data_IF_862048421312
#
_entry.id   IF_862048421312
#
_cell.length_a   1.000
_cell.length_b   1.000
_cell.length_c   1.000
_cell.angle_alpha   90.00
_cell.angle_beta   90.00
_cell.angle_gamma   90.00
#
_symmetry.space_group_name_H-M   'P 1'
#
loop_
_entity.id
_entity.type
_entity.pdbx_description
1 polymer ?
#
# COMPACT_ATOMS: atom_id res chain seq x y z
N UNK A 1 -4.15 -14.02 3.10
CA UNK A 1 -3.35 -15.13 3.83
C UNK A 1 -2.08 -14.56 4.78
N UNK A 2 -2.05 -15.71 5.33
CA UNK A 2 -0.28 -15.11 6.19
C UNK A 2 1.23 -14.73 5.12
N UNK A 3 0.83 -15.43 3.38
CA UNK A 3 1.96 -14.94 2.64
C UNK A 3 1.67 -13.33 2.11
N UNK A 4 0.70 -13.30 2.71
CA UNK A 4 0.35 -11.08 1.78
C UNK A 4 0.78 -10.45 3.14
N UNK A 5 1.58 -10.72 3.90
CA UNK A 5 1.14 -10.11 5.52
C UNK A 5 2.90 -10.19 5.69
N UNK A 6 3.34 -9.00 6.43
CA UNK A 6 5.04 -9.24 6.56
C UNK A 6 5.09 -7.92 7.94
N UNK A 7 5.61 -8.39 8.93
CA UNK A 7 6.51 -7.65 9.75
C UNK A 7 8.11 -7.75 9.67
N UNK A 8 8.73 -8.41 8.88
CA UNK A 8 9.73 -8.60 8.66
C UNK A 8 10.22 -6.86 8.20
N UNK A 9 11.83 -6.53 9.66
CA UNK A 9 12.22 -5.01 9.38
C UNK A 9 12.68 -4.70 7.90
N UNK A 10 13.44 -5.59 7.43
CA UNK A 10 13.75 -4.94 6.23
C UNK A 10 12.18 -4.92 5.14
N UNK A 11 11.40 -5.46 4.70
CA UNK A 11 10.22 -4.69 4.47
C UNK A 11 10.02 -3.88 4.92
N UNK A 12 9.83 -3.87 6.04
CA UNK A 12 9.08 -2.20 6.66
C UNK A 12 9.98 -1.33 6.18
N UNK A 13 11.42 -1.42 6.33
CA UNK A 13 12.09 -0.42 5.95
C UNK A 13 12.40 -0.09 4.30
N UNK A 14 11.70 -0.80 3.72
CA UNK A 14 11.78 -0.34 2.51
C UNK A 14 10.23 0.03 1.96
N UNK A 15 9.33 -0.18 2.76
CA UNK A 15 7.85 0.88 2.78
C UNK A 15 7.77 2.21 3.53
N UNK A 16 8.99 2.40 4.00
CA UNK A 16 8.97 3.28 5.08
C UNK A 16 9.45 4.68 4.43
N UNK A 17 9.91 4.81 3.23
CA UNK A 17 10.74 5.53 2.61
C UNK A 17 10.58 5.94 1.31
N UNK A 18 10.42 7.07 0.00
CA UNK A 18 10.49 7.23 -0.90
C UNK A 18 11.90 7.75 -1.47
N UNK A 19 11.62 8.51 -2.43
CA UNK A 19 12.87 8.99 -2.83
C UNK A 19 13.26 10.33 -2.30
N UNK A 20 12.61 10.85 -1.67
CA UNK A 20 12.60 11.91 -0.78
C UNK A 20 14.18 12.44 -0.02
N UNK A 21 14.10 12.98 0.91
CA UNK A 21 14.81 13.42 1.49
C UNK A 21 14.48 12.93 2.96
N UNK A 22 13.38 13.05 3.28
CA UNK A 22 12.60 13.05 4.86
C UNK A 22 13.40 11.33 5.62
N UNK A 23 13.62 11.00 6.54
CA UNK A 23 13.83 9.86 7.07
C UNK A 23 12.87 8.72 7.21
N UNK A 24 13.65 7.37 6.67
CA UNK A 24 12.56 6.55 7.12
C UNK A 24 11.42 6.48 7.75
N UNK A 25 10.12 6.04 8.07
CA UNK A 25 9.70 6.15 8.78
C UNK A 25 8.80 4.49 8.84
N UNK A 26 8.94 4.05 9.32
CA UNK A 26 8.37 1.94 8.83
C UNK A 26 7.10 1.71 9.48
N UNK A 27 6.11 1.81 8.56
CA UNK A 27 4.74 0.60 9.05
C UNK A 27 4.95 -0.07 9.95
N UNK A 28 4.06 -0.40 10.93
CA UNK A 28 4.25 -1.36 11.74
C UNK A 28 4.14 -2.89 11.00
N UNK A 29 3.18 -3.03 10.08
CA UNK A 29 2.90 -3.86 9.32
C UNK A 29 2.68 -3.65 7.61
N UNK A 30 3.61 -4.28 6.60
CA UNK A 30 2.88 -4.16 5.72
C UNK A 30 2.17 -5.37 4.77
N UNK A 31 1.07 -5.30 4.45
CA UNK A 31 -0.23 -6.42 3.58
C UNK A 31 0.10 -5.86 2.23
N UNK A 32 -0.22 -6.87 1.45
CA UNK A 32 -0.44 -7.40 0.07
C UNK A 32 -1.63 -7.18 -0.63
N UNK A 33 -3.01 -6.57 -0.46
CA UNK A 33 -3.96 -6.99 -0.94
C UNK A 33 -4.04 -7.40 -2.53
N UNK A 34 -5.09 -8.41 -2.75
CA UNK A 34 -4.96 -8.50 -4.39
C UNK A 34 -6.38 -8.61 -5.53
N UNK A 35 -7.53 -8.32 -4.50
CA UNK A 35 -8.77 -7.44 -4.82
C UNK A 35 -9.15 -6.54 -4.07
N UNK A 36 -10.31 -5.64 -4.55
CA UNK A 36 -10.92 -4.59 -3.71
C UNK A 36 -11.76 -5.13 -2.64
N UNK A 37 -12.05 -5.89 -2.80
CA UNK A 37 -12.62 -6.66 -1.23
C UNK A 37 -11.68 -6.64 -0.05
N UNK A 38 -10.86 -7.48 -0.43
CA UNK A 38 -9.27 -7.25 0.84
C UNK A 38 -8.82 -5.98 1.33
N UNK A 39 -9.16 -4.86 0.07
CA UNK A 39 -8.73 -3.28 0.31
C UNK A 39 -9.39 -2.87 1.51
N UNK A 40 -11.07 -3.04 1.28
CA UNK A 40 -12.54 -2.98 2.00
C UNK A 40 -12.66 -3.15 3.32
N UNK A 41 -11.94 -4.68 3.20
CA UNK A 41 -12.28 -5.29 5.02
C UNK A 41 -10.88 -4.67 5.85
N UNK A 42 -9.54 -4.32 4.77
CA UNK A 42 -8.54 -4.21 5.65
C UNK A 42 -8.81 -2.53 6.05
N UNK A 43 -9.31 -1.82 5.48
CA UNK A 43 -9.48 -0.41 5.63
C UNK A 43 -11.17 -0.32 6.32
N UNK A 44 -11.79 -0.96 6.48
CA UNK A 44 -12.69 -0.86 7.40
C UNK A 44 -12.06 -1.06 9.14
N UNK A 45 -11.14 -2.76 8.90
CA UNK A 45 -10.63 -3.06 10.25
C UNK A 45 -9.75 -1.87 10.63
N UNK A 46 -9.15 -0.98 9.59
CA UNK A 46 -8.00 0.04 10.37
C UNK A 46 -9.14 1.16 11.10
N UNK A 47 -10.02 1.57 10.42
CA UNK A 47 -10.90 2.24 10.50
C UNK A 47 -11.37 2.21 11.88
N UNK A 48 -12.06 1.06 11.97
CA UNK A 48 -12.12 0.52 13.04
C UNK A 48 -11.50 0.28 14.83
N UNK A 49 -10.13 0.30 14.59
CA UNK A 49 -9.41 0.45 15.16
C UNK A 49 -8.55 1.45 15.75
N UNK A 50 -8.75 2.46 14.64
CA UNK A 50 -8.22 3.99 14.76
C UNK A 50 -6.96 3.68 14.54
N UNK A 51 -6.33 2.94 13.61
CA UNK A 51 -4.62 2.47 12.85
C UNK A 51 -4.96 3.41 11.34
N UNK A 52 -3.77 4.11 11.86
CA UNK A 52 -3.12 5.11 10.20
C UNK A 52 -3.42 3.67 8.60
N UNK A 53 -3.60 4.16 7.98
CA UNK A 53 -3.53 3.74 6.46
C UNK A 53 -1.99 4.22 5.95
N UNK A 54 -1.39 3.55 5.02
CA UNK A 54 -0.54 3.85 4.24
C UNK A 54 -0.41 3.39 3.02
N UNK A 55 -1.02 3.91 1.78
CA UNK A 55 -1.07 3.38 0.42
C UNK A 55 0.46 3.40 0.00
N UNK A 56 0.27 2.33 -0.91
CA UNK A 56 1.66 2.31 -0.93
C UNK A 56 1.77 1.40 -2.92
N UNK A 57 2.67 2.70 -3.49
CA UNK A 57 2.49 2.06 -5.00
C UNK A 57 3.94 1.40 -5.10
N UNK A 58 5.07 2.12 -5.69
CA UNK A 58 6.20 1.97 -6.07
C UNK A 58 7.07 2.30 -5.21
N UNK A 59 7.12 3.27 -4.33
CA UNK A 59 7.95 4.24 -3.74
C UNK A 59 8.67 5.33 -4.25
N UNK A 60 8.26 5.74 -5.25
CA UNK A 60 8.92 6.58 -5.84
C UNK A 60 8.08 7.95 -6.03
N UNK A 61 7.95 8.37 -4.92
CA UNK A 61 7.45 9.73 -4.39
C UNK A 61 8.65 10.88 -3.86
N UNK A 62 8.42 11.58 -3.99
CA UNK A 62 9.27 12.72 -3.46
C UNK A 62 8.93 13.52 -2.23
N UNK A 63 8.10 13.63 -1.73
CA UNK A 63 7.78 14.70 -0.40
C UNK A 63 7.26 13.48 0.79
N UNK A 64 7.76 12.15 0.68
CA UNK A 64 7.66 11.37 1.91
C UNK A 64 6.44 10.97 2.13
N UNK A 65 5.57 10.97 1.06
CA UNK A 65 4.04 10.13 1.25
C UNK A 65 3.59 9.09 1.74
N UNK A 66 4.93 8.03 1.84
CA UNK A 66 4.60 6.89 1.97
C UNK A 66 5.18 6.48 3.24
N UNK A 67 6.04 7.49 4.41
CA UNK A 67 6.44 7.78 5.46
C UNK A 67 5.31 7.43 6.49
N UNK A 68 5.41 6.66 7.01
CA UNK A 68 4.57 6.47 7.84
C UNK A 68 4.83 6.75 9.74
N UNK A 69 4.37 8.01 9.26
CA UNK A 69 5.20 8.78 10.21
C UNK A 69 4.68 8.57 11.74
N UNK A 70 3.47 7.57 11.68
CA UNK A 70 2.39 7.40 13.04
C UNK A 70 2.33 5.68 13.23
N UNK A 71 3.23 4.81 12.51
CA UNK A 71 3.19 3.69 12.24
C UNK A 71 1.85 3.32 11.37
N UNK A 72 1.13 2.26 11.58
CA UNK A 72 -0.30 1.68 11.09
C UNK A 72 0.13 0.58 10.48
N UNK A 73 -0.73 0.49 9.13
CA UNK A 73 -0.62 -0.31 8.16
C UNK A 73 -0.35 0.44 6.90
N UNK A 74 0.67 -0.42 5.89
CA UNK A 74 1.29 0.07 4.96
C UNK A 74 0.29 -1.22 3.98
N UNK A 75 -0.64 -0.90 3.36
CA UNK A 75 -1.45 -1.32 1.54
C UNK A 75 -0.53 -0.98 0.63
N UNK A 76 -0.01 -2.01 0.21
CA UNK A 76 1.23 -2.37 -0.85
C UNK A 76 -0.09 -2.86 -1.83
N UNK A 77 -0.57 -2.15 -3.18
CA UNK A 77 -0.83 -2.27 -3.83
C UNK A 77 -0.28 -3.00 -5.56
N UNK A 78 0.97 -3.02 -5.23
CA UNK A 78 1.89 -3.59 -6.03
C UNK A 78 1.28 -4.97 -6.72
N UNK A 79 0.60 -5.95 -6.37
CA UNK A 79 -0.09 -6.76 -6.60
C UNK A 79 -1.30 -7.35 -7.01
N UNK A 80 -2.14 -6.09 -7.44
CA UNK A 80 -3.26 -5.31 -8.18
C UNK A 80 -3.00 -4.76 -9.09
N UNK A 81 -2.19 -5.30 -10.33
CA UNK A 81 -1.72 -4.88 -11.28
C UNK A 81 -2.18 -5.03 -12.91
N UNK A 82 -3.87 -5.93 -12.38
CA UNK A 82 -4.31 -6.40 -13.87
C UNK A 82 -4.63 -4.80 -14.27
N UNK A 83 -4.58 -5.05 -15.97
CA UNK A 83 -5.67 -4.76 -16.90
C UNK A 83 -7.27 -5.40 -16.51
N UNK A 84 -7.79 -4.86 -15.92
CA UNK A 84 -9.55 -5.22 -16.04
C UNK A 84 -10.23 -5.22 -17.04
N UNK A 85 -10.06 -3.54 -17.95
CA UNK A 85 -11.37 -3.77 -19.27
C UNK A 85 -10.28 -3.22 -20.37
N UNK A 86 -10.39 -3.70 -21.23
CA UNK A 86 -10.12 -2.47 -22.70
C UNK A 86 -11.66 -2.50 -23.48
N UNK A 87 -12.09 -1.32 -23.92
CA UNK A 87 -12.48 -0.47 -24.99
C UNK A 87 -12.29 -0.36 -25.95
N UNK A 88 -12.10 -0.63 -26.91
CA UNK A 88 -11.44 -0.22 -28.26
C UNK A 88 -12.15 0.88 -28.72
N UNK A 89 -13.77 0.86 -28.56
CA UNK A 89 -15.03 2.00 -28.64
C UNK A 89 -14.85 2.98 -28.15
N UNK A 90 -14.76 3.31 -27.22
CA UNK A 90 -14.45 3.81 -25.93
C UNK A 90 -12.88 4.90 -26.14
N UNK A 91 -12.10 4.08 -26.51
CA UNK A 91 -10.48 4.20 -26.49
C UNK A 91 -9.89 4.46 -25.01
N UNK A 92 -10.45 3.22 -24.22
CA UNK A 92 -10.31 3.69 -22.52
C UNK A 92 -9.77 2.34 -22.29
N UNK A 93 -9.10 2.35 -20.84
CA UNK A 93 -8.66 0.79 -20.51
C UNK A 93 -8.56 1.11 -18.93
N UNK A 94 -9.22 -0.13 -18.19
CA UNK A 94 -9.49 -0.51 -16.83
C UNK A 94 -8.50 -0.54 -16.21
N UNK A 95 -7.74 -0.15 -15.19
CA UNK A 95 -6.32 -0.48 -14.66
C UNK A 95 -6.76 -0.77 -13.26
#
# INVERSE_FOLDING_TARGET
GAPNVSTATAVREQHGHDESMHPCAPPDVVVWPQAVGQVQELAALCHHCRVPMVPFGTGTGLEGGVNAVQGGVCFDLSRMDAIAELSLEDFSVTV
#
